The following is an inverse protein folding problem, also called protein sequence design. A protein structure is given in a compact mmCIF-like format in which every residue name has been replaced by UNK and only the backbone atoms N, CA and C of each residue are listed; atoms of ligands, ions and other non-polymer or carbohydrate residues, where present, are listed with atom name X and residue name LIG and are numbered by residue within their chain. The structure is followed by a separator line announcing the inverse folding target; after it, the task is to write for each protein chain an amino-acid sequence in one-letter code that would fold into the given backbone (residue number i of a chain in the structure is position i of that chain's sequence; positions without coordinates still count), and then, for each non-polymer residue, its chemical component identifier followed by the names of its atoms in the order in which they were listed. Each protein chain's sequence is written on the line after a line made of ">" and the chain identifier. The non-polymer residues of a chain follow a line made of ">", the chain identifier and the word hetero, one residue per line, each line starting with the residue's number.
data_IF_680060409629
#
_entry.id   IF_680060409629
#
_cell.length_a   1.000
_cell.length_b   1.000
_cell.length_c   1.000
_cell.angle_alpha   90.00
_cell.angle_beta   90.00
_cell.angle_gamma   90.00
#
_symmetry.space_group_name_H-M   'P 1'
#
loop_
_entity.id
_entity.type
_entity.pdbx_description
1 polymer ?
#
# COMPACT_ATOMS: atom_id res chain seq x y z
N UNK A 1 15.40 -9.77 4.14
CA UNK A 1 15.14 -8.41 3.11
C UNK A 1 14.90 -9.03 2.27
N UNK A 2 13.58 -8.34 2.45
CA UNK A 2 12.03 -8.19 1.01
C UNK A 2 12.65 -7.50 0.03
N UNK A 3 12.85 -8.14 -0.98
CA UNK A 3 13.39 -7.14 -1.93
C UNK A 3 12.34 -7.14 -3.44
N UNK A 4 11.44 -6.08 -3.77
CA UNK A 4 10.49 -6.26 -4.93
C UNK A 4 11.07 -7.01 -5.99
N UNK A 5 10.41 -8.10 -6.69
CA UNK A 5 10.98 -8.66 -7.26
C UNK A 5 10.80 -7.91 -8.92
N UNK A 6 11.20 -7.91 -9.53
CA UNK A 6 11.64 -7.13 -11.23
C UNK A 6 10.89 -7.37 -11.78
N UNK A 7 10.31 -9.09 -11.81
CA UNK A 7 9.47 -9.63 -12.56
C UNK A 7 8.00 -9.16 -12.51
N UNK A 8 8.02 -9.16 -10.92
CA UNK A 8 6.56 -8.83 -10.46
C UNK A 8 6.33 -7.21 -10.64
N UNK A 9 7.54 -6.76 -10.56
CA UNK A 9 6.95 -4.78 -11.06
C UNK A 9 7.17 -5.04 -12.70
N UNK A 10 7.45 -5.30 -13.62
CA UNK A 10 7.62 -5.27 -14.68
C UNK A 10 5.57 -6.01 -15.60
N UNK A 11 5.35 -7.01 -14.75
CA UNK A 11 3.85 -7.85 -14.79
C UNK A 11 3.07 -6.42 -14.48
N UNK A 12 3.18 -5.79 -12.98
CA UNK A 12 2.40 -4.64 -12.79
C UNK A 12 2.48 -3.83 -13.52
N UNK A 13 3.28 -3.44 -14.06
CA UNK A 13 3.58 -2.05 -15.13
C UNK A 13 3.27 -2.45 -16.39
N UNK A 14 3.40 -4.05 -17.05
CA UNK A 14 2.32 -4.14 -18.37
C UNK A 14 1.01 -4.13 -17.84
N UNK A 15 0.68 -4.78 -16.57
CA UNK A 15 -1.13 -4.54 -16.18
C UNK A 15 -1.71 -3.26 -15.88
N UNK A 16 -0.90 -2.34 -15.40
CA UNK A 16 -1.23 -1.26 -15.16
C UNK A 16 -1.72 -0.61 -16.31
N UNK A 17 -0.79 -0.57 -17.72
CA UNK A 17 -0.71 -0.20 -18.63
C UNK A 17 -2.05 -0.54 -19.48
N UNK A 18 -2.44 -1.94 -19.12
CA UNK A 18 -4.00 -2.33 -19.83
C UNK A 18 -4.84 -1.68 -19.37
N UNK A 19 -4.76 -1.61 -18.29
CA UNK A 19 -6.29 -1.19 -17.19
C UNK A 19 -6.31 0.47 -17.66
N UNK A 20 -5.24 1.44 -17.61
CA UNK A 20 -5.24 2.84 -18.08
C UNK A 20 -5.84 2.97 -19.19
N UNK A 21 -5.52 2.58 -20.18
CA UNK A 21 -6.41 2.19 -21.07
C UNK A 21 -7.85 2.31 -21.58
N UNK A 22 -8.52 1.67 -20.28
CA UNK A 22 -9.75 1.65 -20.46
C UNK A 22 -10.11 1.84 -19.36
N UNK A 23 -9.74 2.31 -18.25
CA UNK A 23 -10.31 3.45 -16.86
C UNK A 23 -9.15 4.33 -16.63
N UNK A 24 -9.71 6.13 -16.86
CA UNK A 24 -8.98 7.48 -16.53
C UNK A 24 -9.04 7.46 -14.95
N UNK A 25 -9.73 6.94 -14.20
CA UNK A 25 -10.31 7.45 -12.89
C UNK A 25 -8.93 7.12 -11.62
N UNK A 26 -7.63 7.02 -12.11
CA UNK A 26 -7.23 6.44 -11.19
C UNK A 26 -6.22 7.76 -10.75
N UNK A 27 -6.00 7.87 -9.35
CA UNK A 27 -4.98 8.92 -9.01
C UNK A 27 -3.85 8.83 -9.06
N UNK A 28 -3.43 7.84 -7.83
CA UNK A 28 -2.12 6.94 -7.61
C UNK A 28 -2.48 5.35 -7.76
N UNK A 29 -1.42 4.74 -8.57
CA UNK A 29 -1.97 3.40 -8.15
C UNK A 29 -0.07 2.57 -7.55
N UNK A 30 -0.66 1.71 -6.15
CA UNK A 30 0.64 1.24 -5.48
C UNK A 30 0.81 0.40 -6.06
N UNK A 31 2.29 -0.22 -6.21
CA UNK A 31 2.49 -2.08 -5.84
C UNK A 31 3.26 -2.22 -4.59
N UNK A 32 2.16 -3.19 -3.52
CA UNK A 32 2.83 -3.35 -2.63
C UNK A 32 2.82 -4.93 -2.23
N UNK A 33 3.80 -5.69 -1.36
CA UNK A 33 3.16 -7.02 -1.06
C UNK A 33 3.34 -7.33 0.41
N UNK A 34 2.50 -6.37 0.97
CA UNK A 34 1.59 -6.67 2.62
C UNK A 34 1.06 -8.21 2.68
N UNK A 35 -0.03 -8.30 1.73
CA UNK A 35 -0.69 -9.74 1.78
C UNK A 35 -0.76 -10.39 0.59
N UNK A 36 0.34 -10.73 -0.21
CA UNK A 36 1.09 -10.63 -1.70
C UNK A 36 0.63 -9.78 -2.30
N UNK A 37 1.25 -9.69 -3.39
CA UNK A 37 1.88 -8.78 -4.19
C UNK A 37 0.52 -7.94 -4.89
N UNK A 38 0.18 -6.73 -4.73
CA UNK A 38 -1.07 -6.53 -5.39
C UNK A 38 -1.18 -4.57 -5.73
N UNK A 39 -2.39 -4.24 -6.28
CA UNK A 39 -2.40 -2.92 -6.31
C UNK A 39 -3.00 -2.39 -5.22
N UNK A 40 -2.86 -1.70 -4.86
CA UNK A 40 -3.39 -0.45 -4.34
C UNK A 40 -4.30 0.83 -4.99
N UNK A 41 -5.26 0.78 -5.09
CA UNK A 41 -6.09 2.37 -6.11
C UNK A 41 -6.40 3.03 -5.60
N UNK A 42 -6.06 4.18 -5.53
CA UNK A 42 -6.21 5.48 -4.76
C UNK A 42 -7.21 6.39 -6.72
N UNK A 43 -7.97 6.50 -6.04
CA UNK A 43 -9.46 7.08 -7.02
C UNK A 43 -9.51 8.64 -6.43
N UNK A 44 -9.98 9.06 -7.75
CA UNK A 44 -10.60 10.47 -7.29
C UNK A 44 -11.74 10.92 -6.15
N UNK A 45 -12.83 9.25 -6.03
CA UNK A 45 -13.92 9.58 -5.19
C UNK A 45 -13.89 8.23 -4.54
N UNK A 46 -12.28 7.52 -4.17
CA UNK A 46 -11.76 6.82 -3.11
C UNK A 46 -12.99 6.49 -1.80
N UNK A 47 -13.30 7.59 -1.71
CA UNK A 47 -14.24 8.17 0.10
C UNK A 47 -15.57 7.32 -0.58
N UNK A 48 -16.00 7.46 -1.38
CA UNK A 48 -17.22 6.97 -1.96
C UNK A 48 -17.50 5.52 -1.72
N UNK A 49 -16.57 4.73 -1.79
CA UNK A 49 -17.01 3.07 -1.61
C UNK A 49 -17.56 2.99 -0.18
N UNK A 50 -18.68 2.75 0.21
CA UNK A 50 -19.13 2.57 1.33
C UNK A 50 -20.35 1.46 0.99
N UNK A 51 -20.59 1.28 0.08
CA UNK A 51 -21.38 0.20 -0.47
C UNK A 51 -21.03 -0.78 -1.59
N UNK A 52 -20.51 -1.77 -1.26
CA UNK A 52 -20.22 -3.03 -2.26
C UNK A 52 -20.97 -2.86 -3.92
N UNK A 53 -20.70 -1.56 -4.47
CA UNK A 53 -21.33 -1.46 -5.61
C UNK A 53 -21.27 -1.62 -6.54
N UNK A 54 -22.36 -2.77 -7.35
CA UNK A 54 -22.51 -3.24 -8.58
C UNK A 54 -21.79 -2.56 -9.88
N UNK A 55 -22.18 -0.93 -9.27
CA UNK A 55 -21.80 0.02 -10.73
C UNK A 55 -20.69 0.91 -10.15
N UNK A 56 -19.92 0.47 -9.27
CA UNK A 56 -18.47 0.87 -9.29
C UNK A 56 -17.49 0.55 -10.39
N UNK A 57 -16.85 1.77 -11.14
CA UNK A 57 -16.32 1.38 -12.52
C UNK A 57 -15.00 0.54 -12.54
N UNK A 58 -14.38 0.94 -11.04
CA UNK A 58 -13.45 -0.14 -10.51
C UNK A 58 -13.66 -1.46 -10.51
N UNK A 59 -14.59 -2.02 -9.99
CA UNK A 59 -15.50 -3.01 -9.92
C UNK A 59 -15.81 -3.75 -11.11
N UNK A 60 -16.26 -3.20 -12.02
CA UNK A 60 -16.54 -3.48 -13.30
C UNK A 60 -15.42 -3.73 -14.34
N UNK A 61 -14.30 -2.71 -13.93
CA UNK A 61 -13.09 -3.31 -14.78
C UNK A 61 -12.52 -4.20 -14.30
N UNK A 62 -12.16 -4.86 -12.69
CA UNK A 62 -11.40 -5.57 -11.95
C UNK A 62 -11.87 -7.15 -12.07
N UNK A 63 -14.02 -6.94 -11.75
CA UNK A 63 -14.30 -8.55 -11.75
C UNK A 63 -14.08 -9.60 -12.02
N UNK A 64 -13.10 -9.66 -13.51
CA UNK A 64 -12.39 -11.09 -13.66
C UNK A 64 -11.39 -10.70 -14.11
N UNK A 65 -10.52 -10.14 -13.05
CA UNK A 65 -9.14 -10.18 -12.72
C UNK A 65 -8.97 -11.40 -12.23
N UNK A 66 -7.57 -12.19 -12.66
CA UNK A 66 -7.81 -13.65 -11.76
C UNK A 66 -6.13 -13.42 -10.83
N UNK A 67 -6.50 -14.15 -9.66
CA UNK A 67 -5.23 -13.95 -8.46
C UNK A 67 -4.03 -15.02 -8.73
N UNK A 68 -3.03 -14.03 -9.10
CA UNK A 68 -1.90 -15.14 -8.76
C UNK A 68 -0.44 -14.49 -7.96
N UNK A 69 0.69 -15.16 -8.37
CA UNK A 69 1.62 -14.16 -7.90
C UNK A 69 1.71 -12.41 -7.55
N UNK A 70 1.21 -12.09 -8.34
CA UNK A 70 0.76 -10.69 -8.43
C UNK A 70 -1.10 -11.01 -8.94
N UNK A 71 -2.22 -9.62 -7.82
CA UNK A 71 -3.25 -9.44 -8.46
C UNK A 71 -3.54 -8.16 -8.48
N UNK A 72 -4.21 -7.96 -9.94
CA UNK A 72 -4.62 -6.77 -10.15
C UNK A 72 -6.10 -6.75 -9.83
N UNK A 73 -6.62 -7.63 -8.98
CA UNK A 73 -8.31 -7.92 -8.50
C UNK A 73 -8.70 -7.62 -7.30
N UNK A 74 -9.95 -6.92 -6.76
CA UNK A 74 -10.16 -6.23 -5.97
C UNK A 74 -10.20 -7.13 -4.75
N UNK A 75 -9.51 -7.22 -3.30
CA UNK A 75 -9.60 -8.22 -2.30
C UNK A 75 -10.78 -8.03 -1.41
N UNK A 76 -11.28 -8.66 -1.54
CA UNK A 76 -12.61 -8.67 -0.30
C UNK A 76 -11.95 -8.32 1.07
N UNK A 77 -12.61 -7.17 1.81
CA UNK A 77 -11.53 -6.51 3.65
C UNK A 77 -12.71 -7.41 4.29
N UNK A 78 -11.73 -8.37 5.31
CA UNK A 78 -12.46 -8.74 6.36
C UNK A 78 -13.13 -7.81 7.38
N UNK A 79 -13.39 -8.06 8.61
CA UNK A 79 -13.63 -7.35 9.93
C UNK A 79 -12.47 -6.91 10.56
N UNK A 80 -11.16 -7.76 10.58
CA UNK A 80 -9.95 -7.22 11.25
C UNK A 80 -9.11 -6.22 10.40
N UNK A 81 -9.30 -6.13 8.62
CA UNK A 81 -9.14 -5.33 8.23
C UNK A 81 -9.45 -4.07 8.22
N UNK A 82 -11.07 -4.33 8.37
CA UNK A 82 -11.89 -2.45 8.39
C UNK A 82 -11.24 -1.96 9.58
N UNK A 83 -10.69 -2.93 10.80
CA UNK A 83 -10.40 -1.68 11.76
C UNK A 83 -9.16 -1.63 11.27
N UNK A 84 -8.54 -1.81 10.46
CA UNK A 84 -7.32 -1.41 10.69
C UNK A 84 -6.89 -0.31 9.34
N UNK A 85 -7.40 -0.08 8.10
CA UNK A 85 -7.62 -0.01 6.73
C UNK A 85 -8.64 0.87 6.60
N UNK A 86 -9.65 1.05 7.65
CA UNK A 86 -11.04 1.67 7.44
C UNK A 86 -12.17 1.48 6.44
N UNK A 87 -13.42 1.04 6.65
CA UNK A 87 -14.27 0.62 6.50
C UNK A 87 -14.75 0.26 4.85
N UNK A 88 -13.68 0.03 4.22
CA UNK A 88 -14.22 0.07 2.69
C UNK A 88 -14.27 -1.54 2.78
N UNK A 89 -15.10 -2.05 1.21
CA UNK A 89 -15.45 -3.10 1.31
C UNK A 89 -13.86 -4.17 0.58
N UNK A 90 -13.10 -3.42 0.21
CA UNK A 90 -11.90 -4.02 -0.59
C UNK A 90 -10.87 -3.31 -0.29
N UNK A 91 -9.67 -4.67 0.19
CA UNK A 91 -8.78 -3.53 1.03
C UNK A 91 -8.08 -2.81 0.05
N UNK A 92 -7.91 -3.37 -1.10
CA UNK A 92 -6.98 -2.13 -2.27
C UNK A 92 -7.53 -0.87 -2.44
N UNK A 93 -8.99 -0.11 -2.23
CA UNK A 93 -9.64 0.90 -2.91
C UNK A 93 -9.37 1.72 -1.42
N UNK A 94 -7.99 2.65 -1.58
CA UNK A 94 -7.66 3.49 -0.39
C UNK A 94 -7.23 4.52 -0.74
N UNK A 95 -7.54 6.01 -0.31
CA UNK A 95 -6.50 7.01 -0.69
C UNK A 95 -5.07 6.56 -0.20
N UNK A 96 -3.72 7.39 -0.55
CA UNK A 96 -2.84 7.42 -0.58
C UNK A 96 -2.65 7.67 1.31
N UNK A 97 -3.45 8.61 1.64
CA UNK A 97 -3.62 8.48 3.35
C UNK A 97 -4.11 7.24 4.15
N UNK A 98 -5.02 7.03 3.88
CA UNK A 98 -5.82 5.95 4.73
C UNK A 98 -4.45 4.63 4.27
N UNK A 99 -4.13 4.30 3.27
CA UNK A 99 -3.19 3.54 3.15
C UNK A 99 -1.55 3.43 4.11
N UNK A 100 -1.46 4.98 4.07
CA UNK A 100 -0.31 5.17 4.50
C UNK A 100 -0.27 5.46 6.39
N UNK A 101 -2.00 5.62 6.53
CA UNK A 101 -2.36 4.99 7.94
C UNK A 101 -2.40 4.16 8.59
N UNK A 102 -2.79 3.01 7.66
CA UNK A 102 -3.14 1.77 7.53
C UNK A 102 -1.21 1.01 8.32
N UNK A 103 -0.40 1.04 7.31
CA UNK A 103 1.07 0.74 7.59
C UNK A 103 1.67 1.49 9.17
N UNK A 104 1.09 2.76 9.39
CA UNK A 104 1.66 3.20 10.51
C UNK A 104 0.80 2.53 12.17
N UNK A 105 -1.03 2.48 11.34
CA UNK A 105 -1.27 2.02 12.60
C UNK A 105 -0.95 0.29 12.84
N UNK A 106 -0.41 -0.42 12.10
CA UNK A 106 -0.47 -1.96 12.03
C UNK A 106 1.07 -1.97 12.86
N UNK A 107 2.12 -1.46 12.35
CA UNK A 107 3.26 -1.34 12.58
C UNK A 107 3.02 -0.83 14.29
N UNK A 108 2.45 0.29 15.24
CA UNK A 108 2.27 0.06 16.23
C UNK A 108 1.58 -0.43 17.27
N UNK A 109 0.19 -1.31 16.24
CA UNK A 109 -0.65 -2.30 17.22
C UNK A 109 -0.04 -3.44 16.89
N UNK A 110 -0.14 -4.20 15.96
CA UNK A 110 -0.01 -5.04 15.68
C UNK A 110 1.69 -6.07 15.85
N UNK A 111 2.80 -5.25 15.54
CA UNK A 111 4.34 -5.45 15.72
C UNK A 111 4.77 -4.98 17.28
N UNK A 112 5.22 -6.13 17.63
CA UNK A 112 5.54 -5.96 19.34
C UNK A 112 7.23 -6.79 19.34
N UNK A 113 7.49 -7.62 18.83
CA UNK A 113 8.85 -8.01 18.44
C UNK A 113 9.71 -7.34 17.30
N UNK A 114 10.95 -7.22 17.02
CA UNK A 114 11.96 -6.68 16.75
C UNK A 114 11.80 -7.54 15.15
N UNK A 115 11.77 -8.66 14.80
CA UNK A 115 11.00 -9.44 14.01
C UNK A 115 9.75 -9.23 12.85
N UNK A 116 8.92 -8.78 13.74
CA UNK A 116 7.57 -8.32 13.45
C UNK A 116 7.98 -6.45 12.63
N UNK A 117 8.15 -5.84 13.56
CA UNK A 117 8.57 -4.39 13.26
C UNK A 117 9.61 -4.33 12.15
N UNK A 118 10.74 -5.27 12.02
CA UNK A 118 11.61 -4.99 10.68
C UNK A 118 10.88 -5.31 9.52
N UNK A 119 10.43 -6.80 9.48
CA UNK A 119 9.44 -7.45 8.50
C UNK A 119 8.31 -5.97 7.97
N UNK A 120 7.86 -5.53 8.83
CA UNK A 120 6.69 -4.79 8.72
C UNK A 120 7.60 -3.46 7.81
N UNK A 121 8.56 -2.63 8.38
CA UNK A 121 9.38 -1.71 7.63
C UNK A 121 9.95 -1.98 6.18
N UNK A 122 10.40 -3.11 6.31
CA UNK A 122 10.83 -4.02 4.72
C UNK A 122 9.60 -3.83 3.58
N UNK A 123 8.80 -3.87 4.24
CA UNK A 123 7.28 -3.83 3.50
C UNK A 123 7.60 -2.49 2.76
N UNK A 124 7.22 -1.84 3.85
CA UNK A 124 6.92 -0.25 3.39
C UNK A 124 8.07 0.72 2.41
N UNK A 125 9.66 -0.17 3.23
CA UNK A 125 10.51 0.24 2.26
C UNK A 125 10.49 -0.37 0.58
N UNK A 126 10.24 -1.56 -0.01
CA UNK A 126 9.81 -2.07 -0.58
C UNK A 126 8.25 -1.63 -1.96
N UNK A 127 7.80 -1.13 -1.52
CA UNK A 127 6.27 -0.67 -1.73
C UNK A 127 6.71 0.54 -2.58
N UNK A 128 6.17 0.24 -3.92
CA UNK A 128 6.07 1.47 -5.31
C UNK A 128 4.87 1.75 -5.79
N UNK A 129 5.05 2.94 -6.26
CA UNK A 129 4.32 3.81 -6.90
C UNK A 129 4.42 3.49 -8.74
N UNK A 130 3.60 2.68 -8.83
CA UNK A 130 3.46 2.72 -10.54
C UNK A 130 2.94 3.73 -11.58
N UNK A 131 2.44 4.53 -10.74
CA UNK A 131 1.54 5.25 -11.56
C UNK A 131 0.86 6.63 -10.74
N UNK A 132 1.10 7.95 -10.86
CA UNK A 132 0.36 8.78 -10.59
C UNK A 132 0.01 9.89 -11.63
N UNK A 133 -1.71 10.44 -11.14
CA UNK A 133 -1.70 11.40 -12.13
C UNK A 133 -1.05 12.75 -11.98
N UNK A 134 -0.24 13.01 -10.66
CA UNK A 134 0.34 14.07 -10.61
C UNK A 134 1.92 13.87 -9.79
N UNK A 135 2.97 14.69 -9.85
CA UNK A 135 3.68 14.62 -9.54
C UNK A 135 4.62 13.34 -9.87
N UNK A 136 5.91 13.53 -9.23
CA UNK A 136 6.70 12.35 -9.53
C UNK A 136 6.66 11.34 -8.29
N UNK A 137 6.59 9.65 -9.54
CA UNK A 137 6.32 8.86 -8.48
C UNK A 137 7.38 8.57 -6.99
N UNK A 138 8.49 8.53 -7.23
CA UNK A 138 9.76 8.94 -6.72
C UNK A 138 9.45 9.76 -4.93
N UNK A 139 8.92 11.40 -5.58
CA UNK A 139 8.53 11.99 -4.28
C UNK A 139 7.07 11.68 -3.51
N UNK A 140 6.49 10.60 -4.48
CA UNK A 140 5.01 10.16 -3.49
C UNK A 140 5.30 8.99 -3.06
N UNK A 141 6.28 8.33 -3.44
CA UNK A 141 7.27 7.39 -2.49
C UNK A 141 7.99 7.39 -1.26
N UNK A 142 8.80 8.97 -1.66
CA UNK A 142 9.69 9.05 -0.18
C UNK A 142 8.32 10.08 0.69
N UNK A 143 7.78 10.81 0.20
CA UNK A 143 6.68 11.25 1.00
C UNK A 143 5.69 10.30 1.95
N UNK A 144 5.40 8.84 1.33
CA UNK A 144 4.35 7.98 1.70
C UNK A 144 5.38 7.35 2.75
N UNK A 145 6.55 7.00 2.71
CA UNK A 145 7.12 6.42 3.92
C UNK A 145 7.77 7.23 4.97
N UNK A 146 7.80 8.30 4.23
CA UNK A 146 8.26 9.87 5.94
C UNK A 146 7.03 9.85 6.49
N UNK A 147 5.49 9.75 5.71
CA UNK A 147 4.79 9.92 6.76
C UNK A 147 4.17 8.62 7.22
N UNK A 148 4.91 7.19 6.69
CA UNK A 148 4.06 6.09 7.62
C UNK A 148 5.73 6.20 8.80
N UNK A 149 6.86 6.23 8.85
CA UNK A 149 7.90 6.93 9.94
C UNK A 149 7.32 7.58 10.94
N UNK A 150 7.07 9.12 10.51
CA UNK A 150 6.80 10.06 11.20
C UNK A 150 5.66 9.65 12.38
N UNK A 151 4.51 8.87 11.63
CA UNK A 151 3.19 8.74 12.29
C UNK A 151 3.19 7.97 13.32
N UNK A 152 4.23 6.17 12.97
CA UNK A 152 4.20 5.30 13.27
C UNK A 152 5.18 5.88 14.79
N UNK A 153 6.32 6.76 14.64
CA UNK A 153 7.29 7.04 15.81
C UNK A 153 6.38 8.38 16.58
N UNK A 154 5.53 8.98 16.16
CA UNK A 154 4.35 9.69 17.49
C UNK A 154 3.68 8.88 18.16
N UNK A 155 2.94 7.47 17.53
CA UNK A 155 2.17 6.63 18.33
C UNK A 155 2.79 5.31 18.71
N UNK A 156 4.14 5.22 18.36
CA UNK A 156 4.88 4.16 19.10
C UNK A 156 5.22 4.43 20.61
N UNK A 157 5.25 3.23 21.87
CA UNK A 157 5.95 3.09 22.79
C UNK A 157 7.02 3.44 22.61
N UNK A 158 8.45 3.85 23.53
CA UNK A 158 9.61 3.63 23.50
C UNK A 158 10.32 2.90 22.83
N UNK A 159 10.33 1.64 23.43
CA UNK A 159 11.10 0.54 22.69
C UNK A 159 11.09 0.50 21.45
N UNK A 160 9.50 0.45 20.68
CA UNK A 160 9.22 0.51 19.33
C UNK A 160 9.85 1.51 18.41
N UNK A 161 10.20 2.54 19.38
CA UNK A 161 10.72 3.68 18.96
C UNK A 161 12.26 3.82 18.67
N UNK A 162 12.77 3.11 19.27
CA UNK A 162 14.26 2.15 19.52
C UNK A 162 14.50 1.76 18.58
N UNK A 163 13.99 0.83 18.37
CA UNK A 163 13.53 -0.47 17.21
C UNK A 163 13.69 0.17 15.93
N UNK A 164 12.21 1.05 15.40
CA UNK A 164 12.54 1.79 14.63
C UNK A 164 13.50 2.49 14.02
N UNK A 165 14.31 3.24 15.05
CA UNK A 165 14.82 4.77 14.48
C UNK A 165 16.12 3.27 14.54
N UNK A 166 16.08 2.19 15.01
CA UNK A 166 17.47 1.20 15.03
C UNK A 166 17.50 0.71 13.66
N UNK A 167 16.52 0.41 13.00
CA UNK A 167 16.41 -0.06 11.63
C UNK A 167 16.43 0.85 10.83
N UNK A 168 16.16 1.54 10.51
CA UNK A 168 16.07 3.23 9.76
C UNK A 168 17.86 3.50 9.79
N UNK A 169 18.67 3.34 10.81
CA UNK A 169 19.82 3.61 10.77
C UNK A 169 20.85 2.84 10.07
N UNK A 170 20.19 1.49 9.83
CA UNK A 170 20.84 0.06 9.08
C UNK A 170 20.54 0.05 8.13
N UNK A 171 19.44 1.15 7.81
CA UNK A 171 18.93 1.37 6.07
C UNK A 171 18.91 2.71 5.92
N UNK A 172 20.16 3.43 5.31
CA UNK A 172 19.89 5.02 4.78
C UNK A 172 19.44 5.16 3.71
N UNK A 173 19.19 4.23 3.09
CA UNK A 173 18.76 4.19 2.00
C UNK A 173 16.90 3.85 1.84
N UNK A 174 16.23 3.76 3.31
CA UNK A 174 15.35 3.60 3.13
C UNK A 174 13.73 4.55 2.62
N UNK A 175 14.27 5.89 2.45
CA UNK A 175 13.31 6.72 2.06
C UNK A 175 13.53 6.96 0.61
N UNK A 176 14.83 6.50 -0.33
CA UNK A 176 15.31 7.07 -1.46
C UNK A 176 15.25 5.35 -2.58
N UNK A 177 15.26 4.13 -1.74
CA UNK A 177 15.15 3.14 -2.69
C UNK A 177 13.62 3.03 -2.78
#
# INVERSE_FOLDING_TARGET
>A
MIKMDPKILAQARKKFRELSERFDGFMTVILDNWRGYRFIYDLERASCCRYGCPRCPLYQLLKNESSGLFSAALLPANSDDKLLFGPQNFLNCKSLAEYQDGYSNFLVRKCFTRKEICGELDLVREMRVIYSRSGSLRRIEMKFKKGVISKALKLAKPEQKRLIRGYLKQHPDFFTV
#
